data_IF_964720562747
#
_entry.id   IF_964720562747
#
_cell.length_a   1.000
_cell.length_b   1.000
_cell.length_c   1.000
_cell.angle_alpha   90.00
_cell.angle_beta   90.00
_cell.angle_gamma   90.00
#
_symmetry.space_group_name_H-M   'P 1'
#
loop_
_entity.id
_entity.type
_entity.pdbx_description
1 polymer ?
#
# COMPACT_ATOMS: atom_id res chain seq x y z
N UNK A 1 -6.69 37.75 16.77
CA UNK A 1 -7.72 36.38 15.84
C UNK A 1 -6.75 34.96 16.16
N UNK A 2 -6.66 34.18 16.45
CA UNK A 2 -6.78 32.68 16.73
C UNK A 2 -7.09 32.25 15.12
N UNK A 3 -6.05 32.74 14.06
CA UNK A 3 -5.92 31.71 13.05
C UNK A 3 -4.82 30.54 13.09
N UNK A 4 -5.99 29.72 13.03
CA UNK A 4 -5.52 28.27 12.56
C UNK A 4 -4.57 27.41 11.87
N UNK A 5 -3.31 27.78 11.82
CA UNK A 5 -2.16 27.38 10.74
C UNK A 5 -2.56 26.17 9.75
N UNK A 6 -2.44 26.61 8.67
CA UNK A 6 -3.47 25.64 8.13
C UNK A 6 -2.31 23.96 7.77
N UNK A 7 -0.78 24.00 8.17
CA UNK A 7 -0.65 22.90 8.38
C UNK A 7 -1.00 21.94 10.14
N UNK A 8 -1.66 22.47 10.74
CA UNK A 8 -2.37 22.16 11.89
C UNK A 8 -3.79 21.35 11.48
N UNK A 9 -4.16 21.81 10.29
CA UNK A 9 -5.64 20.82 9.42
C UNK A 9 -4.72 19.85 9.01
N UNK A 10 -4.10 20.18 8.43
CA UNK A 10 -3.74 18.75 7.56
C UNK A 10 -2.65 17.66 8.15
N UNK A 11 -2.19 18.48 9.94
CA UNK A 11 -2.15 17.55 10.55
C UNK A 11 -3.20 16.73 11.19
N UNK A 12 -4.36 17.11 11.47
CA UNK A 12 -6.08 15.95 11.88
C UNK A 12 -5.94 15.47 10.65
N UNK A 13 -6.49 15.89 9.38
CA UNK A 13 -6.96 15.14 8.23
C UNK A 13 -5.50 13.78 8.43
N UNK A 14 -4.31 14.11 8.59
CA UNK A 14 -4.08 12.63 8.13
C UNK A 14 -3.50 12.12 9.13
N UNK A 15 -4.02 12.29 10.38
CA UNK A 15 -4.33 11.48 12.02
C UNK A 15 -5.47 11.03 12.11
N UNK A 16 -6.78 11.62 11.76
CA UNK A 16 -8.43 10.99 11.30
C UNK A 16 -8.04 9.81 10.16
N UNK A 17 -6.95 9.98 8.91
CA UNK A 17 -6.65 8.55 7.94
C UNK A 17 -6.17 7.79 8.82
N UNK A 18 -4.92 7.65 8.89
CA UNK A 18 -4.19 6.93 10.00
C UNK A 18 -4.50 6.04 11.09
N UNK A 19 -5.77 7.10 11.79
CA UNK A 19 -6.80 6.05 12.68
C UNK A 19 -7.73 5.48 11.88
N UNK A 20 -8.59 5.75 11.23
CA UNK A 20 -9.54 5.02 10.00
C UNK A 20 -8.89 3.90 9.73
N UNK A 21 -7.60 4.36 8.94
CA UNK A 21 -6.98 3.00 8.14
C UNK A 21 -6.78 2.07 9.04
N UNK A 22 -5.95 1.77 10.59
CA UNK A 22 -5.72 1.17 11.19
C UNK A 22 -6.92 0.54 11.74
N UNK A 23 -8.14 1.21 12.41
CA UNK A 23 -8.62 0.51 13.22
C UNK A 23 -9.70 -0.19 11.84
N UNK A 24 -9.96 0.12 10.71
CA UNK A 24 -10.42 -0.79 9.63
C UNK A 24 -9.95 -2.36 9.39
N UNK A 25 -8.67 -2.28 9.90
CA UNK A 25 -7.76 -3.67 9.87
C UNK A 25 -7.27 -3.65 8.47
N UNK A 26 -7.10 -2.81 7.73
CA UNK A 26 -6.34 -3.09 6.28
C UNK A 26 -4.80 -3.01 6.33
N UNK A 27 -4.60 -4.47 5.36
CA UNK A 27 -3.32 -4.75 4.94
C UNK A 27 -2.44 -3.80 4.30
N UNK A 28 -2.20 -2.48 4.59
CA UNK A 28 -1.45 -1.41 4.28
C UNK A 28 -0.91 -0.73 5.01
N UNK A 29 0.11 -1.56 5.92
CA UNK A 29 0.95 -0.78 7.92
C UNK A 29 1.77 0.03 7.02
N UNK A 30 2.61 0.65 6.12
CA UNK A 30 3.31 1.44 5.61
C UNK A 30 2.99 2.86 5.08
N UNK A 31 1.58 2.87 4.50
CA UNK A 31 1.07 3.81 4.18
C UNK A 31 0.22 3.98 5.46
N UNK A 32 0.15 3.30 6.26
CA UNK A 32 -0.63 4.10 7.42
C UNK A 32 0.68 4.73 8.26
N UNK A 33 1.88 4.06 8.23
CA UNK A 33 3.27 4.86 9.22
C UNK A 33 2.81 6.09 8.32
N UNK A 34 3.46 6.02 6.88
CA UNK A 34 3.43 7.43 6.49
C UNK A 34 2.55 8.77 6.54
N UNK A 35 0.99 8.26 6.81
CA UNK A 35 0.23 9.12 6.96
C UNK A 35 0.34 9.75 8.35
N UNK A 36 0.56 8.28 9.25
CA UNK A 36 0.93 9.00 10.73
C UNK A 36 1.94 10.42 10.79
N UNK A 37 3.30 9.80 10.40
CA UNK A 37 4.42 10.39 9.71
C UNK A 37 4.09 11.68 9.43
N UNK A 38 3.16 12.06 7.95
CA UNK A 38 2.50 13.30 7.50
C UNK A 38 2.11 14.05 8.89
N UNK A 39 1.10 13.30 9.31
CA UNK A 39 0.77 14.24 10.56
C UNK A 39 1.03 14.80 11.20
N UNK A 40 2.14 13.96 11.76
CA UNK A 40 3.40 14.60 12.97
C UNK A 40 4.02 15.38 13.02
N UNK A 41 4.41 15.21 11.14
CA UNK A 41 5.38 16.75 10.95
C UNK A 41 4.53 17.72 10.63
N UNK A 42 3.26 17.60 10.22
CA UNK A 42 2.65 18.99 10.30
C UNK A 42 2.63 19.45 11.68
N UNK A 43 2.36 18.67 12.49
CA UNK A 43 2.05 19.32 13.78
C UNK A 43 2.96 19.92 13.69
N UNK A 44 4.18 19.24 14.02
CA UNK A 44 6.12 19.36 14.21
C UNK A 44 6.13 21.04 13.69
N UNK A 45 5.25 21.24 12.37
CA UNK A 45 5.64 22.64 11.25
C UNK A 45 5.23 24.06 12.06
N UNK A 46 3.68 23.64 12.40
CA UNK A 46 2.52 24.28 13.36
C UNK A 46 3.46 24.98 14.64
N UNK A 47 4.13 23.96 15.33
CA UNK A 47 4.58 24.41 16.39
C UNK A 47 6.20 24.51 16.24
N UNK A 48 6.62 24.99 15.17
CA UNK A 48 8.41 25.52 14.98
C UNK A 48 8.29 26.26 14.43
N UNK A 49 6.80 26.63 13.47
CA UNK A 49 6.53 28.05 12.50
C UNK A 49 5.93 29.10 13.59
N UNK A 50 5.00 28.65 13.93
CA UNK A 50 3.68 29.99 13.88
C UNK A 50 3.30 29.82 15.65
N UNK A 51 4.24 29.01 16.59
CA UNK A 51 3.97 29.13 17.60
C UNK A 51 5.39 29.20 18.47
N UNK A 52 6.68 28.67 17.26
CA UNK A 52 8.05 29.59 17.89
C UNK A 52 8.49 28.23 19.31
N UNK A 53 8.07 27.05 19.37
CA UNK A 53 8.51 26.14 19.71
C UNK A 53 9.71 25.52 20.19
N UNK A 54 10.69 25.58 21.12
CA UNK A 54 12.32 25.41 20.58
C UNK A 54 12.74 24.30 20.30
N UNK A 55 12.13 22.88 20.70
CA UNK A 55 11.77 21.48 20.62
C UNK A 55 11.57 21.07 19.25
N UNK A 56 10.56 22.08 18.90
CA UNK A 56 10.08 21.58 17.61
C UNK A 56 10.92 21.89 16.21
N UNK A 57 11.52 23.36 16.60
CA UNK A 57 12.60 23.41 15.64
C UNK A 57 13.80 22.89 15.37
N UNK A 58 14.42 22.53 16.78
CA UNK A 58 15.22 21.67 16.63
C UNK A 58 15.35 20.33 15.86
N UNK A 59 13.44 19.40 15.93
CA UNK A 59 14.08 18.34 15.04
C UNK A 59 12.76 18.28 13.42
N UNK A 60 12.19 19.00 13.75
CA UNK A 60 11.61 19.84 12.62
C UNK A 60 12.57 19.31 11.02
N UNK A 61 13.88 19.68 11.02
CA UNK A 61 14.67 19.34 9.36
C UNK A 61 14.96 18.07 9.64
N UNK A 62 15.53 17.41 10.73
CA UNK A 62 15.35 16.02 10.55
C UNK A 62 14.20 15.12 10.73
N UNK A 63 13.63 15.17 11.47
CA UNK A 63 12.18 14.50 11.27
C UNK A 63 11.47 14.20 9.64
N UNK A 64 11.84 15.82 9.41
CA UNK A 64 11.66 16.07 8.03
C UNK A 64 11.87 14.71 6.67
N UNK A 65 13.03 13.98 6.92
CA UNK A 65 13.56 13.16 6.12
C UNK A 65 13.32 11.99 6.29
N UNK A 66 12.47 11.92 7.03
CA UNK A 66 11.52 9.96 6.78
C UNK A 66 10.93 10.14 6.03
N UNK A 67 9.77 11.37 5.55
CA UNK A 67 8.73 11.24 4.65
C UNK A 67 9.07 10.68 3.55
N UNK A 68 10.30 10.79 2.49
CA UNK A 68 10.71 10.61 1.21
C UNK A 68 10.83 9.23 1.42
N UNK A 69 11.60 8.88 2.76
CA UNK A 69 12.12 7.46 2.47
C UNK A 69 10.56 6.82 2.92
N UNK A 70 10.20 7.34 3.68
CA UNK A 70 8.69 6.68 4.00
C UNK A 70 7.56 6.20 2.99
N UNK A 71 7.69 7.12 2.46
CA UNK A 71 7.01 7.42 0.96
C UNK A 71 7.08 6.56 -0.32
N UNK A 72 8.44 6.13 -0.58
CA UNK A 72 9.47 4.94 -0.85
C UNK A 72 8.83 3.72 -0.34
N UNK A 73 9.16 3.40 0.25
CA UNK A 73 8.79 2.10 1.45
C UNK A 73 7.19 1.89 0.83
N UNK A 74 6.04 2.58 1.16
CA UNK A 74 4.85 2.56 1.51
C UNK A 74 4.77 1.90 -0.21
N UNK A 75 5.17 2.67 -1.24
CA UNK A 75 5.13 2.44 -2.59
C UNK A 75 5.90 1.23 -2.66
N UNK A 76 6.74 0.62 -2.57
CA UNK A 76 7.25 -0.93 -2.95
C UNK A 76 6.84 -1.59 -1.98
N UNK A 77 6.24 -1.47 -0.76
CA UNK A 77 5.54 -2.65 0.02
C UNK A 77 3.58 -2.78 -0.38
N UNK A 78 3.18 -1.42 -0.01
CA UNK A 78 1.89 -1.28 -0.35
C UNK A 78 1.14 -1.30 -1.70
N UNK A 79 2.05 -0.28 -2.08
CA UNK A 79 1.84 -0.21 -3.80
C UNK A 79 1.95 -1.45 -4.61
N UNK A 80 3.48 -2.05 -3.96
CA UNK A 80 3.85 -2.52 -5.58
C UNK A 80 4.18 -4.45 -4.92
N UNK A 81 3.86 -4.36 -3.56
CA UNK A 81 3.28 -5.82 -2.98
C UNK A 81 4.89 -6.90 -2.69
N UNK A 82 6.29 -5.59 -2.70
CA UNK A 82 7.48 -6.21 -2.89
C UNK A 82 7.59 -6.44 -1.02
N UNK A 83 8.78 -7.66 -0.45
CA UNK A 83 9.06 -7.52 0.94
C UNK A 83 10.09 -6.03 1.45
N UNK A 84 10.46 -5.98 2.37
CA UNK A 84 11.30 -5.18 2.96
C UNK A 84 12.32 -6.05 2.91
N UNK A 85 13.60 -5.74 2.90
CA UNK A 85 15.06 -6.22 2.94
C UNK A 85 15.94 -5.30 3.80
N UNK A 86 17.19 -5.81 4.23
CA UNK A 86 17.98 -5.65 5.22
C UNK A 86 18.71 -4.28 4.77
N UNK A 87 18.74 -3.75 3.10
CA UNK A 87 19.20 -3.14 1.92
C UNK A 87 18.72 -1.57 2.15
N UNK A 88 17.39 -1.70 2.67
CA UNK A 88 16.37 -0.72 2.84
C UNK A 88 16.50 0.10 4.10
N UNK A 89 16.95 -0.34 5.04
CA UNK A 89 17.96 0.73 5.79
C UNK A 89 19.02 1.46 5.44
N UNK A 90 18.84 1.55 4.36
CA UNK A 90 19.74 2.72 3.66
C UNK A 90 18.99 3.80 3.24
N UNK A 91 17.87 3.67 3.32
CA UNK A 91 17.03 5.03 3.34
C UNK A 91 17.06 5.58 4.29
N UNK A 92 17.49 5.55 5.95
CA UNK A 92 17.73 5.94 7.00
C UNK A 92 19.02 6.48 6.92
N UNK A 93 19.89 6.61 5.86
CA UNK A 93 21.08 7.51 5.60
C UNK A 93 21.07 8.65 5.24
N UNK A 94 19.94 9.47 4.62
CA UNK A 94 19.31 10.72 4.54
C UNK A 94 19.10 11.38 6.03
N UNK A 95 18.55 10.56 7.15
CA UNK A 95 17.84 11.10 8.14
C UNK A 95 19.27 11.64 8.99
N UNK A 96 20.50 10.28 8.74
CA UNK A 96 21.59 10.51 9.75
C UNK A 96 22.66 11.45 9.23
N UNK A 97 22.52 11.97 7.69
CA UNK A 97 22.98 12.54 7.41
C UNK A 97 22.51 13.92 7.90
N UNK A 98 21.19 13.88 7.82
CA UNK A 98 20.74 15.70 8.31
C UNK A 98 20.93 15.54 9.98
N UNK A 99 20.88 14.77 10.62
CA UNK A 99 21.38 15.18 12.40
C UNK A 99 22.73 15.47 12.49
N UNK A 100 23.26 14.92 11.90
CA UNK A 100 25.17 15.15 11.50
C UNK A 100 25.53 16.48 11.07
N UNK A 101 24.72 17.28 9.86
CA UNK A 101 24.69 18.43 9.82
C UNK A 101 24.03 19.60 10.50
N UNK A 102 23.02 19.02 11.24
CA UNK A 102 22.70 20.39 11.98
C UNK A 102 23.65 20.80 12.77
N UNK A 103 24.94 20.14 13.66
CA UNK A 103 25.66 21.33 14.24
C UNK A 103 26.29 22.36 13.60
N UNK A 104 26.17 22.61 12.08
CA UNK A 104 27.07 23.22 11.89
C UNK A 104 26.29 24.32 11.47
N UNK A 105 25.10 24.49 11.13
CA UNK A 105 24.10 25.46 10.79
C UNK A 105 24.28 25.93 9.31
N UNK A 106 24.79 24.74 8.61
CA UNK A 106 25.22 24.53 7.23
C UNK A 106 24.22 24.55 6.07
N UNK A 107 24.31 26.01 5.24
CA UNK A 107 23.92 25.66 3.89
C UNK A 107 23.07 24.15 3.23
N UNK A 108 23.87 22.98 3.50
CA UNK A 108 24.63 22.01 3.06
C UNK A 108 22.80 21.41 3.56
N UNK A 109 22.31 21.67 5.28
CA UNK A 109 21.14 21.10 5.09
C UNK A 109 19.91 21.52 4.21
N UNK A 110 20.26 22.85 4.43
CA UNK A 110 18.70 23.31 3.35
C UNK A 110 18.80 23.03 2.31
N UNK A 111 19.96 22.22 1.87
CA UNK A 111 20.13 21.83 0.04
C UNK A 111 19.36 20.19 0.43
N UNK A 112 20.08 19.55 1.39
CA UNK A 112 19.84 18.37 1.24
C UNK A 112 18.21 17.89 1.25
N UNK A 113 17.74 18.84 2.02
CA UNK A 113 16.44 18.49 2.36
C UNK A 113 15.85 18.67 1.21
N UNK A 114 15.51 19.39 0.41
CA UNK A 114 14.82 19.20 -1.01
C UNK A 114 15.35 18.72 -2.17
N UNK A 115 16.24 18.36 -1.99
CA UNK A 115 17.14 17.35 -3.00
C UNK A 115 16.98 16.43 -2.31
N UNK A 116 16.88 15.57 -1.23
CA UNK A 116 15.90 14.23 -0.97
C UNK A 116 14.81 13.97 -1.17
N UNK A 117 13.51 15.29 -0.93
CA UNK A 117 12.25 15.22 -1.93
C UNK A 117 12.16 14.81 -3.19
N UNK A 118 12.86 15.98 -3.88
CA UNK A 118 13.19 15.84 -5.33
C UNK A 118 13.25 14.11 -6.27
N UNK A 119 14.42 13.38 -5.56
CA UNK A 119 14.65 12.78 -5.59
C UNK A 119 13.95 11.22 -5.49
N UNK A 120 13.43 11.15 -4.66
CA UNK A 120 12.26 10.42 -4.05
C UNK A 120 11.01 10.57 -5.02
N UNK A 121 10.73 12.15 -5.22
CA UNK A 121 9.49 11.97 -6.20
C UNK A 121 9.98 11.93 -7.32
N UNK A 122 10.89 11.77 -8.02
CA UNK A 122 11.69 11.46 -9.64
C UNK A 122 11.71 9.69 -9.18
N UNK A 123 11.82 9.46 -8.50
CA UNK A 123 12.05 8.15 -8.22
C UNK A 123 10.66 7.15 -8.41
N UNK A 124 9.91 7.75 -7.25
CA UNK A 124 8.19 7.26 -7.21
C UNK A 124 8.23 7.48 -8.65
N UNK A 125 7.77 8.67 -9.43
CA UNK A 125 7.25 9.15 -10.54
C UNK A 125 7.69 8.15 -11.66
N UNK A 126 8.98 7.69 -11.80
CA UNK A 126 9.81 6.99 -12.66
C UNK A 126 9.20 5.66 -12.49
N UNK A 127 8.64 5.08 -11.05
CA UNK A 127 8.25 3.87 -10.94
C UNK A 127 7.24 3.77 -11.27
N UNK A 128 6.34 4.55 -10.91
CA UNK A 128 4.60 4.49 -11.19
C UNK A 128 4.48 4.40 -13.02
N UNK A 129 5.22 5.01 -13.92
CA UNK A 129 5.47 5.49 -15.51
C UNK A 129 5.45 3.98 -16.16
N UNK A 130 6.13 3.15 -14.92
CA UNK A 130 6.43 1.75 -15.64
C UNK A 130 5.42 0.53 -14.93
N UNK A 131 4.70 0.78 -14.17
CA UNK A 131 3.71 -0.19 -13.50
C UNK A 131 2.37 -0.25 -14.21
N UNK A 132 2.08 1.18 -14.86
CA UNK A 132 0.60 1.12 -15.89
C UNK A 132 -0.27 1.59 -14.79
N UNK A 133 -1.45 1.49 -15.27
CA UNK A 133 -2.58 1.28 -14.83
C UNK A 133 -3.65 -0.13 -13.73
N UNK A 134 -2.56 -1.21 -14.05
CA UNK A 134 -3.14 -2.10 -13.66
C UNK A 134 -1.87 -2.79 -12.13
N UNK A 135 -2.34 -2.15 -10.95
CA UNK A 135 -1.21 -2.03 -9.33
C UNK A 135 -1.46 -3.85 -9.27
N UNK A 136 -0.61 -4.65 -8.53
CA UNK A 136 -0.27 -5.73 -8.28
C UNK A 136 -1.28 -5.84 -7.29
N UNK A 137 -1.60 -4.84 -6.39
CA UNK A 137 -2.66 -5.04 -5.12
C UNK A 137 -3.52 -4.23 -5.03
N UNK A 138 -4.14 -3.70 -6.15
CA UNK A 138 -4.87 -2.68 -6.87
C UNK A 138 -6.69 -3.88 -6.59
N UNK A 139 -7.38 -3.84 -5.49
CA UNK A 139 -8.38 -4.72 -5.85
C UNK A 139 -9.27 -4.89 -7.16
N UNK A 140 -9.09 -5.76 -7.78
CA UNK A 140 -10.10 -5.91 -8.90
C UNK A 140 -11.01 -5.39 -8.84
N UNK A 141 -11.79 -4.05 -9.65
CA UNK A 141 -13.18 -3.68 -9.14
C UNK A 141 -12.92 -2.23 -8.92
N UNK A 142 -11.37 -1.23 -8.05
CA UNK A 142 -10.88 -0.10 -8.28
C UNK A 142 -10.34 0.70 -8.89
N UNK A 143 -10.37 0.15 -10.31
CA UNK A 143 -10.23 1.45 -11.01
C UNK A 143 -8.90 2.03 -11.24
N UNK A 144 -8.55 3.35 -11.70
CA UNK A 144 -7.49 4.01 -12.07
C UNK A 144 -6.94 4.72 -10.11
N UNK A 145 -8.07 4.51 -9.20
CA UNK A 145 -7.75 5.04 -7.88
C UNK A 145 -6.75 4.98 -7.16
N UNK A 146 -6.35 3.88 -6.85
CA UNK A 146 -4.85 3.06 -6.13
C UNK A 146 -3.94 4.03 -6.76
N UNK A 147 -3.87 4.28 -8.23
CA UNK A 147 -3.00 4.60 -8.70
C UNK A 147 -2.88 6.47 -9.21
N UNK A 148 -3.97 7.08 -9.12
CA UNK A 148 -4.04 7.95 -8.37
C UNK A 148 -3.72 8.62 -7.22
N UNK A 149 -3.95 8.21 -6.31
CA UNK A 149 -3.63 8.27 -4.63
C UNK A 149 -1.83 8.44 -4.98
N UNK A 150 -1.24 7.74 -5.16
CA UNK A 150 0.11 7.34 -5.47
C UNK A 150 0.90 8.13 -6.17
N UNK A 151 0.48 8.85 -7.34
CA UNK A 151 0.66 9.73 -8.34
C UNK A 151 0.49 11.06 -7.68
N UNK A 152 -0.36 11.76 -6.94
CA UNK A 152 -0.78 12.53 -5.79
C UNK A 152 0.51 12.96 -4.20
N UNK A 153 1.07 11.26 -4.07
CA UNK A 153 1.82 11.29 -3.44
C UNK A 153 3.17 12.26 -4.04
N UNK A 154 3.30 11.24 -5.24
CA UNK A 154 4.69 11.79 -5.73
C UNK A 154 4.33 13.43 -6.12
N UNK A 155 3.21 13.95 -6.15
CA UNK A 155 3.03 15.32 -6.57
C UNK A 155 3.55 16.31 -5.02
N UNK A 156 3.13 15.64 -4.40
CA UNK A 156 3.16 16.02 -2.75
C UNK A 156 4.60 16.14 -2.33
N UNK A 157 5.53 15.19 -2.52
CA UNK A 157 6.55 15.13 -2.61
C UNK A 157 7.25 16.34 -3.28
N UNK A 158 7.15 16.30 -4.67
CA UNK A 158 7.40 17.49 -6.04
C UNK A 158 7.32 18.65 -5.19
N UNK A 159 6.20 19.05 -4.65
CA UNK A 159 5.75 20.56 -4.12
C UNK A 159 6.21 20.24 -2.67
N UNK A 160 7.16 19.72 -1.94
CA UNK A 160 7.52 19.54 -0.75
C UNK A 160 8.65 20.33 -1.08
N UNK A 161 9.25 19.38 -1.93
CA UNK A 161 11.22 20.17 -2.44
C UNK A 161 10.72 21.23 -3.00
N UNK A 162 9.85 22.00 -3.51
CA UNK A 162 10.18 23.45 -4.20
C UNK A 162 9.63 23.90 -3.15
N UNK A 163 8.60 23.94 -2.23
CA UNK A 163 8.31 25.09 -0.77
C UNK A 163 9.95 24.85 -0.08
N UNK A 164 10.23 23.73 0.07
CA UNK A 164 11.84 23.72 0.59
C UNK A 164 12.70 24.32 0.21
N UNK A 165 12.56 24.79 -1.06
CA UNK A 165 13.98 24.93 -1.95
C UNK A 165 13.19 26.97 -1.66
N UNK A 166 12.33 27.12 -1.75
CA UNK A 166 11.87 28.47 -1.71
C UNK A 166 12.02 29.07 -0.11
N UNK A 167 11.98 28.38 0.64
CA UNK A 167 12.40 28.51 2.59
C UNK A 167 14.06 28.32 2.18
N UNK A 168 15.03 27.75 1.47
CA UNK A 168 16.49 28.01 1.82
C UNK A 168 16.61 29.16 0.87
N UNK A 169 16.22 29.69 -0.16
CA UNK A 169 16.04 30.57 -0.64
C UNK A 169 15.69 31.95 -0.17
N UNK A 170 14.97 31.83 1.01
CA UNK A 170 14.28 33.45 1.45
C UNK A 170 15.16 33.15 2.72
N UNK A 171 15.57 32.28 3.46
CA UNK A 171 16.84 32.74 4.44
C UNK A 171 17.96 32.75 3.75
N UNK A 172 19.01 32.81 2.10
CA UNK A 172 19.98 32.95 1.61
C UNK A 172 19.74 34.39 1.39
N UNK A 173 18.15 34.74 1.23
CA UNK A 173 18.12 36.40 0.56
C UNK A 173 17.90 37.18 1.64
N UNK A 174 17.77 36.54 3.14
CA UNK A 174 17.26 37.11 4.56
C UNK A 174 15.97 37.68 4.94
N UNK A 175 15.18 36.89 4.32
CA UNK A 175 14.16 36.80 4.51
C UNK A 175 13.49 35.92 4.73
N UNK A 176 13.76 35.17 5.74
CA UNK A 176 13.57 34.02 6.40
C UNK A 176 12.13 34.25 7.75
N UNK A 177 11.89 35.25 8.03
CA UNK A 177 10.57 35.92 8.53
C UNK A 177 9.38 35.47 7.34
N UNK A 178 9.75 34.96 6.36
CA UNK A 178 8.87 34.83 5.48
C UNK A 178 8.20 33.06 5.30
N UNK A 179 9.52 32.25 5.73
CA UNK A 179 9.45 30.65 5.74
C UNK A 179 7.69 30.40 6.23
N UNK A 180 7.06 30.90 7.13
CA UNK A 180 5.62 30.52 7.51
C UNK A 180 4.63 30.44 6.42
N UNK A 181 4.23 31.64 5.60
CA UNK A 181 3.63 31.97 4.70
C UNK A 181 4.11 31.18 3.77
N UNK A 182 5.26 30.65 3.67
CA UNK A 182 5.79 29.64 2.29
C UNK A 182 4.98 28.09 2.25
N UNK A 183 5.15 27.75 3.71
CA UNK A 183 5.09 26.63 4.19
C UNK A 183 3.34 26.56 4.16
N UNK A 184 2.48 27.58 4.68
CA UNK A 184 0.98 28.13 4.73
C UNK A 184 0.29 27.74 2.59
N UNK A 185 0.85 28.53 2.13
CA UNK A 185 0.44 28.48 0.71
C UNK A 185 0.67 27.13 0.08
N UNK A 186 1.90 26.14 0.38
CA UNK A 186 2.10 24.81 0.09
C UNK A 186 0.96 24.07 0.92
N UNK A 187 0.67 24.11 2.00
CA UNK A 187 -0.36 23.53 2.90
C UNK A 187 -1.79 23.53 1.94
N UNK A 188 -2.12 25.02 1.40
CA UNK A 188 -2.93 25.34 0.97
C UNK A 188 -3.03 23.84 -0.39
N UNK A 189 -1.94 24.46 -1.39
CA UNK A 189 -2.07 23.86 -2.39
C UNK A 189 -2.17 22.02 -1.85
N UNK A 190 -2.12 21.53 -1.43
CA UNK A 190 -1.81 20.28 -0.95
C UNK A 190 -3.36 20.16 -0.24
N UNK A 191 -3.41 20.97 0.39
CA UNK A 191 -5.46 20.26 0.85
C UNK A 191 -6.57 20.85 -0.55
N UNK A 192 -6.14 21.48 -0.95
CA UNK A 192 -6.70 21.62 -2.70
C UNK A 192 -6.29 20.24 -3.19
N UNK A 193 -5.03 20.19 -3.07
CA UNK A 193 -4.79 18.75 -4.03
C UNK A 193 -5.75 17.57 -3.74
N UNK A 194 -5.77 17.14 -2.00
CA UNK A 194 -6.09 16.14 -1.54
C UNK A 194 -8.23 15.79 -1.92
N UNK A 195 -8.60 17.60 -1.81
CA UNK A 195 -9.88 17.94 -1.90
C UNK A 195 -10.20 17.21 -3.61
N UNK A 196 -9.38 17.76 -4.53
CA UNK A 196 -9.37 17.67 -6.04
C UNK A 196 -9.69 16.58 -6.29
N UNK A 197 -8.77 15.42 -5.35
CA UNK A 197 -8.27 14.07 -5.56
C UNK A 197 -9.52 13.09 -4.68
N UNK A 198 -10.50 13.77 -3.64
CA UNK A 198 -11.08 13.08 -2.97
C UNK A 198 -12.58 13.22 -4.31
N UNK A 199 -12.59 14.29 -4.85
CA UNK A 199 -13.43 14.40 -6.04
C UNK A 199 -13.89 13.84 -6.63
N UNK A 200 -12.38 13.51 -7.57
CA UNK A 200 -12.01 12.82 -8.70
C UNK A 200 -12.77 11.30 -8.02
N UNK A 201 -12.01 10.81 -6.76
CA UNK A 201 -12.41 9.64 -6.30
C UNK A 201 -14.03 9.46 -6.30
N UNK A 202 -14.21 10.27 -5.68
CA UNK A 202 -15.85 10.41 -6.07
C UNK A 202 -16.96 10.13 -7.30
N UNK A 203 -16.15 10.75 -8.00
CA UNK A 203 -16.94 10.99 -9.40
C UNK A 203 -16.44 9.16 -10.14
N UNK A 204 -15.04 9.04 -9.90
CA UNK A 204 -14.53 7.56 -10.25
C UNK A 204 -15.68 6.44 -9.53
N UNK A 205 -16.01 6.72 -8.74
CA UNK A 205 -16.97 5.78 -7.83
C UNK A 205 -18.33 6.10 -8.34
N UNK A 206 -19.12 7.46 -8.37
CA UNK A 206 -20.16 7.36 -8.98
C UNK A 206 -20.69 7.12 -10.39
N UNK A 207 -19.73 7.23 -11.19
CA UNK A 207 -19.37 6.72 -12.55
C UNK A 207 -19.57 4.88 -12.42
N UNK A 208 -18.57 4.58 -11.28
CA UNK A 208 -18.94 2.87 -11.20
C UNK A 208 -20.33 3.46 -10.58
N UNK A 209 -21.40 3.62 -10.68
CA UNK A 209 -22.83 3.49 -10.17
C UNK A 209 -22.69 1.82 -10.02
N UNK A 210 -23.38 1.11 -9.65
CA UNK A 210 -23.47 -0.36 -9.85
C UNK A 210 -24.87 -0.12 -11.25
N UNK A 211 -23.78 -0.91 -12.23
CA UNK A 211 -24.65 -1.21 -13.34
C UNK A 211 -25.60 -2.33 -12.50
N UNK A 212 -27.13 -1.65 -12.68
CA UNK A 212 -28.27 -3.08 -12.62
C UNK A 212 -27.24 -3.96 -12.89
N UNK A 213 -27.02 -5.40 -12.64
CA UNK A 213 -26.06 -6.32 -13.03
C UNK A 213 -26.50 -6.47 -14.05
N UNK A 214 -25.66 -5.92 -15.43
CA UNK A 214 -25.68 -6.46 -17.00
C UNK A 214 -25.21 -7.70 -16.42
N UNK A 215 -26.41 -9.00 -16.86
CA UNK A 215 -26.52 -9.98 -16.48
C UNK A 215 -24.93 -10.42 -16.47
N UNK A 216 -24.46 -10.79 -15.52
CA UNK A 216 -22.83 -11.65 -15.27
C UNK A 216 -22.80 -12.32 -16.57
N UNK A 217 -21.98 -12.22 -17.67
CA UNK A 217 -21.66 -12.41 -18.81
C UNK A 217 -22.18 -13.91 -18.71
N UNK A 218 -23.27 -14.69 -18.56
CA UNK A 218 -23.61 -15.71 -18.38
C UNK A 218 -22.67 -16.85 -18.63
N UNK A 219 -21.50 -17.36 -18.11
CA UNK A 219 -20.86 -18.09 -18.21
C UNK A 219 -20.95 -18.86 -19.81
N UNK A 220 -20.09 -18.76 -20.08
CA UNK A 220 -20.15 -19.43 -21.68
C UNK A 220 -19.78 -20.67 -21.80
N UNK A 221 -20.59 -21.56 -22.41
CA UNK A 221 -20.09 -23.49 -23.03
C UNK A 221 -18.74 -23.17 -22.57
N UNK A 222 -17.93 -22.17 -23.29
CA UNK A 222 -16.43 -21.90 -23.54
C UNK A 222 -16.00 -21.89 -21.87
N UNK A 223 -16.62 -21.10 -20.75
CA UNK A 223 -16.22 -21.06 -19.89
C UNK A 223 -16.13 -22.14 -19.15
N UNK A 224 -17.62 -23.00 -19.21
CA UNK A 224 -17.78 -24.05 -18.42
C UNK A 224 -16.79 -25.12 -18.94
N UNK A 225 -16.58 -25.68 -20.32
CA UNK A 225 -15.13 -26.22 -20.58
C UNK A 225 -13.87 -26.00 -19.50
N UNK A 226 -13.81 -24.76 -19.75
CA UNK A 226 -12.43 -23.72 -19.46
C UNK A 226 -12.47 -24.45 -17.80
N UNK A 227 -13.23 -24.27 -17.28
CA UNK A 227 -13.63 -24.52 -15.86
C UNK A 227 -13.34 -25.98 -15.69
N UNK A 228 -13.91 -26.83 -16.33
CA UNK A 228 -14.12 -27.97 -16.62
C UNK A 228 -12.61 -29.11 -16.87
N UNK A 229 -11.85 -28.24 -17.64
CA UNK A 229 -9.95 -29.02 -17.59
C UNK A 229 -9.60 -28.41 -16.58
N UNK A 230 -9.66 -27.09 -16.28
CA UNK A 230 -9.06 -26.60 -14.90
C UNK A 230 -9.23 -27.74 -13.75
N UNK A 231 -10.58 -28.24 -13.19
CA UNK A 231 -10.90 -29.20 -12.14
C UNK A 231 -10.05 -30.32 -12.50
N UNK A 232 -10.19 -30.79 -13.69
CA UNK A 232 -9.63 -31.99 -13.97
C UNK A 232 -7.97 -32.08 -13.77
N UNK A 233 -7.29 -30.53 -14.17
CA UNK A 233 -5.94 -30.27 -13.99
C UNK A 233 -5.56 -30.35 -12.04
N UNK A 234 -6.99 -30.11 -11.33
CA UNK A 234 -6.56 -30.11 -10.07
C UNK A 234 -7.01 -31.39 -9.43
N UNK A 235 -7.40 -32.00 -9.77
CA UNK A 235 -7.37 -33.88 -9.35
C UNK A 235 -6.63 -34.13 -9.88
N UNK A 236 -6.20 -34.40 -11.28
CA UNK A 236 -5.04 -35.40 -11.53
C UNK A 236 -3.29 -35.04 -11.62
N UNK A 237 -3.16 -33.81 -11.27
CA UNK A 237 -1.49 -33.42 -11.42
C UNK A 237 -1.69 -32.63 -10.33
N UNK A 238 -2.71 -32.47 -9.16
CA UNK A 238 -2.44 -31.70 -7.87
C UNK A 238 -1.52 -30.52 -7.59
N UNK A 239 -1.81 -29.42 -9.12
CA UNK A 239 -0.39 -28.04 -9.27
C UNK A 239 -0.73 -27.34 -8.19
N UNK A 240 -1.91 -27.20 -7.35
CA UNK A 240 -1.88 -26.53 -5.77
C UNK A 240 -0.90 -27.16 -4.74
N UNK A 241 -0.09 -28.28 -5.03
CA UNK A 241 0.63 -28.52 -3.74
C UNK A 241 2.10 -27.44 -4.21
N UNK A 242 1.89 -26.92 -5.02
CA UNK A 242 2.89 -25.78 -5.28
C UNK A 242 3.20 -25.01 -4.80
N UNK A 243 4.39 -24.62 -4.35
CA UNK A 243 4.37 -23.12 -3.59
C UNK A 243 4.10 -21.77 -3.70
N UNK A 244 5.01 -22.36 -5.05
CA UNK A 244 5.59 -20.99 -6.16
C UNK A 244 3.98 -21.05 -7.05
N UNK A 245 3.51 -21.77 -7.45
CA UNK A 245 2.00 -22.04 -8.23
C UNK A 245 1.43 -20.52 -8.38
N UNK A 246 1.48 -20.33 -9.99
CA UNK A 246 1.12 -18.63 -10.41
C UNK A 246 0.48 -19.17 -11.53
N UNK A 247 -0.77 -17.76 -11.67
CA UNK A 247 -1.65 -17.94 -12.70
C UNK A 247 -1.34 -17.89 -13.83
N UNK A 248 0.03 -17.38 -14.17
CA UNK A 248 0.49 -17.18 -15.59
C UNK A 248 1.23 -19.38 -15.55
N UNK A 249 1.69 -19.82 -14.63
CA UNK A 249 1.97 -21.17 -14.79
C UNK A 249 0.41 -21.93 -15.03
N UNK A 250 -0.47 -21.86 -14.49
CA UNK A 250 -2.01 -22.20 -14.73
C UNK A 250 -2.26 -22.36 -16.16
N UNK A 251 -2.23 -21.22 -16.81
CA UNK A 251 -2.43 -20.33 -17.86
C UNK A 251 -1.93 -21.62 -19.07
N UNK A 252 -0.58 -21.55 -18.63
CA UNK A 252 0.38 -22.34 -20.35
C UNK A 252 0.08 -23.64 -19.23
N UNK A 253 -0.45 -24.12 -18.56
CA UNK A 253 -0.65 -25.82 -18.43
C UNK A 253 -1.78 -25.94 -19.33
N UNK A 254 -3.15 -24.96 -19.18
CA UNK A 254 -3.87 -24.86 -19.97
C UNK A 254 -4.01 -24.30 -21.16
N UNK A 255 -3.10 -24.12 -21.72
CA UNK A 255 -2.67 -23.50 -22.87
C UNK A 255 -3.75 -22.19 -23.06
N UNK A 256 -4.29 -21.08 -21.74
CA UNK A 256 -5.20 -20.73 -22.41
C UNK A 256 -4.74 -19.46 -21.29
N UNK A 257 -4.88 -17.90 -21.70
CA UNK A 257 -4.01 -16.21 -21.17
C UNK A 257 -4.64 -16.46 -19.76
N UNK A 258 -3.59 -15.92 -18.86
CA UNK A 258 -4.11 -15.78 -17.67
C UNK A 258 -4.92 -15.55 -17.41
N UNK A 259 -5.13 -14.16 -18.06
CA UNK A 259 -6.32 -13.49 -17.87
C UNK A 259 -7.96 -14.11 -18.17
N UNK A 260 -7.68 -14.66 -19.28
CA UNK A 260 -9.15 -15.45 -19.27
C UNK A 260 -9.52 -16.43 -18.72
N UNK A 261 -8.75 -17.03 -18.07
CA UNK A 261 -8.42 -18.12 -17.18
C UNK A 261 -9.19 -17.37 -15.42
N UNK A 262 -8.12 -16.46 -15.15
CA UNK A 262 -9.07 -15.95 -14.40
C UNK A 262 -10.54 -15.12 -14.08
N UNK A 263 -11.13 -14.69 -15.54
CA UNK A 263 -12.32 -14.56 -16.06
C UNK A 263 -12.99 -15.61 -15.92
N UNK A 264 -13.10 -16.82 -16.34
CA UNK A 264 -14.12 -18.04 -16.84
C UNK A 264 -13.89 -18.72 -15.21
N UNK A 265 -13.42 -18.76 -14.18
CA UNK A 265 -13.09 -19.11 -12.65
C UNK A 265 -14.39 -18.19 -12.23
N UNK A 266 -13.81 -17.07 -12.12
CA UNK A 266 -15.04 -15.61 -11.66
C UNK A 266 -16.11 -16.03 -11.79
N UNK A 267 -16.35 -16.16 -13.20
CA UNK A 267 -17.79 -16.27 -13.72
C UNK A 267 -18.29 -17.36 -13.61
N UNK A 268 -17.75 -18.70 -13.46
CA UNK A 268 -18.37 -20.15 -13.14
C UNK A 268 -18.42 -20.09 -11.66
N UNK A 269 -17.39 -19.96 -11.00
CA UNK A 269 -17.67 -19.74 -9.84
C UNK A 269 -17.97 -18.69 -8.72
N UNK A 270 -18.15 -17.75 -8.88
CA UNK A 270 -18.06 -16.35 -8.25
C UNK A 270 -17.07 -16.29 -7.27
N UNK A 271 -15.98 -16.85 -7.43
CA UNK A 271 -14.87 -16.69 -6.39
C UNK A 271 -13.42 -16.96 -7.49
N UNK A 272 -12.32 -16.16 -6.75
CA UNK A 272 -11.01 -15.37 -7.17
C UNK A 272 -10.56 -17.15 -7.86
N UNK A 273 -9.18 -16.99 -8.14
CA UNK A 273 -9.15 -18.22 -8.43
C UNK A 273 -7.76 -18.90 -7.34
N UNK A 274 -7.39 -17.39 -6.76
CA UNK A 274 -6.59 -17.60 -5.76
C UNK A 274 -7.00 -18.61 -4.20
N UNK A 275 -8.39 -17.92 -4.44
CA UNK A 275 -8.82 -18.68 -2.90
C UNK A 275 -9.71 -20.27 -3.58
N UNK A 276 -9.87 -20.09 -4.76
CA UNK A 276 -10.35 -21.11 -5.59
C UNK A 276 -8.97 -22.70 -5.16
N UNK A 277 -7.66 -22.26 -5.73
CA UNK A 277 -6.66 -22.73 -5.41
C UNK A 277 -6.57 -23.09 -3.92
N UNK A 278 -6.79 -22.01 -3.44
CA UNK A 278 -6.59 -22.46 -1.62
C UNK A 278 -7.75 -23.58 -1.00
N UNK A 279 -9.01 -23.16 -1.25
CA UNK A 279 -9.76 -24.40 -1.30
C UNK A 279 -9.58 -25.81 -1.42
N UNK A 280 -8.91 -25.75 -2.36
CA UNK A 280 -7.75 -27.72 -2.98
C UNK A 280 -7.06 -27.90 -1.66
N UNK A 281 -5.97 -26.76 -1.67
CA UNK A 281 -4.72 -26.49 -0.36
C UNK A 281 -5.64 -26.84 1.18
N UNK A 282 -6.50 -26.37 1.21
CA UNK A 282 -7.59 -26.51 3.13
C UNK A 282 -8.22 -27.87 2.60
N UNK A 283 -8.61 -28.32 1.63
CA UNK A 283 -9.33 -29.82 1.91
C UNK A 283 -8.38 -31.07 1.82
N UNK A 284 -6.91 -30.93 1.28
CA UNK A 284 -5.64 -31.69 1.60
C UNK A 284 -5.26 -31.47 2.87
N UNK A 285 -5.37 -30.34 3.39
CA UNK A 285 -4.86 -30.00 4.77
C UNK A 285 -5.98 -30.42 5.98
N UNK A 286 -7.16 -30.62 5.80
CA UNK A 286 -7.86 -31.13 6.87
C UNK A 286 -7.99 -33.10 6.42
N UNK A 287 -7.93 -33.19 5.40
CA UNK A 287 -7.54 -34.51 5.55
C UNK A 287 -6.28 -35.05 6.34
N UNK A 288 -5.36 -34.42 5.70
CA UNK A 288 -3.52 -34.84 6.42
C UNK A 288 -4.13 -34.61 8.01
N UNK A 289 -4.61 -33.72 8.46
CA UNK A 289 -5.12 -33.52 9.76
C UNK A 289 -5.98 -34.72 10.37
N UNK A 290 -6.84 -35.23 9.88
CA UNK A 290 -7.98 -36.43 10.22
C UNK A 290 -6.64 -37.65 10.12
N UNK A 291 -5.68 -37.51 9.37
CA UNK A 291 -4.73 -38.67 9.53
C UNK A 291 -3.75 -38.68 10.63
N UNK A 292 -3.71 -37.65 11.50
CA UNK A 292 -3.05 -37.28 12.41
C UNK A 292 -1.45 -36.66 12.12
N UNK A 293 -1.49 -35.83 11.37
CA UNK A 293 -0.38 -34.94 10.74
C UNK A 293 -0.68 -33.65 11.71
N UNK A 294 0.32 -33.09 12.15
CA UNK A 294 0.31 -31.93 12.92
C UNK A 294 -0.12 -30.64 12.10
N UNK A 295 -0.17 -29.70 12.38
CA UNK A 295 -0.64 -28.42 11.96
C UNK A 295 0.13 -27.95 10.83
N UNK A 296 1.32 -27.84 11.41
CA UNK A 296 2.52 -27.40 10.32
C UNK A 296 3.07 -28.35 9.51
N UNK A 297 2.77 -29.81 9.23
CA UNK A 297 2.98 -30.93 8.35
C UNK A 297 1.88 -30.59 7.24
N UNK A 298 0.58 -30.10 7.59
CA UNK A 298 -0.35 -30.18 6.94
C UNK A 298 -0.66 -28.87 5.85
N UNK A 299 0.02 -27.47 6.53
CA UNK A 299 0.27 -26.56 6.09
C UNK A 299 1.20 -27.01 4.72
N UNK A 300 2.41 -27.34 4.64
CA UNK A 300 3.58 -27.18 4.24
C UNK A 300 3.10 -28.52 3.07
N UNK A 301 2.77 -29.07 3.37
CA UNK A 301 2.22 -30.38 2.15
C UNK A 301 1.19 -29.85 1.36
N UNK A 302 0.16 -29.21 2.15
CA UNK A 302 -0.74 -28.31 1.41
C UNK A 302 -0.35 -27.24 0.34
N UNK A 303 1.15 -26.89 0.15
CA UNK A 303 1.64 -25.91 -0.31
C UNK A 303 1.50 -24.36 0.01
N UNK A 304 1.21 -24.48 1.55
CA UNK A 304 1.38 -22.79 2.27
C UNK A 304 2.75 -22.46 2.86
N UNK A 305 3.50 -21.15 2.21
CA UNK A 305 4.83 -20.79 2.93
C UNK A 305 4.40 -20.13 4.22
N UNK A 306 3.19 -19.59 4.12
CA UNK A 306 3.31 -18.94 5.45
C UNK A 306 2.12 -19.19 6.77
N UNK A 307 2.31 -19.11 7.83
CA UNK A 307 1.17 -19.80 9.13
C UNK A 307 0.05 -18.93 8.90
N UNK A 308 -0.03 -17.71 8.72
CA UNK A 308 -0.75 -16.35 8.59
C UNK A 308 -1.64 -16.63 7.37
N UNK A 309 -1.25 -16.84 6.26
CA UNK A 309 -1.84 -17.28 4.82
C UNK A 309 -2.83 -18.37 5.32
N UNK A 310 -2.05 -19.52 5.96
CA UNK A 310 -2.85 -20.93 5.84
C UNK A 310 -4.33 -20.54 6.95
N UNK A 311 -3.56 -20.33 8.29
CA UNK A 311 -4.62 -19.95 9.38
C UNK A 311 -6.39 -19.53 8.62
N UNK A 312 -5.68 -18.28 7.98
CA UNK A 312 -6.79 -17.53 7.48
C UNK A 312 -7.96 -17.93 6.87
N UNK A 313 -7.00 -18.52 5.66
CA UNK A 313 -8.02 -19.72 4.26
C UNK A 313 -8.39 -20.56 5.66
N UNK A 314 -7.65 -21.30 5.86
CA UNK A 314 -8.31 -22.80 6.91
C UNK A 314 -9.70 -22.04 7.48
N UNK A 315 -9.41 -20.72 8.11
CA UNK A 315 -10.93 -20.46 8.65
C UNK A 315 -11.91 -20.31 8.22
N UNK A 316 -11.76 -19.70 7.01
CA UNK A 316 -12.67 -18.89 5.46
C UNK A 316 -13.43 -20.58 5.20
N UNK A 317 -12.72 -21.24 5.14
CA UNK A 317 -13.76 -22.85 4.36
C UNK A 317 -13.95 -23.73 5.38
N UNK A 318 -13.40 -23.81 6.38
CA UNK A 318 -13.94 -24.64 7.25
C UNK A 318 -14.76 -23.84 8.68
N UNK A 319 -14.83 -22.77 8.76
CA UNK A 319 -15.07 -21.70 9.93
C UNK A 319 -14.03 -22.46 11.16
N UNK A 320 -13.18 -23.22 11.37
CA UNK A 320 -12.48 -23.61 12.49
C UNK A 320 -10.98 -23.18 12.50
N UNK A 321 -10.45 -22.89 13.13
CA UNK A 321 -8.92 -22.82 13.69
C UNK A 321 -8.02 -24.27 13.03
N UNK A 322 -6.93 -24.68 12.63
CA UNK A 322 -6.34 -25.95 12.65
C UNK A 322 -6.45 -26.63 13.49
N UNK A 323 -5.74 -25.60 14.77
CA UNK A 323 -6.33 -26.49 16.15
C UNK A 323 -7.38 -27.18 16.86
N UNK A 324 -8.83 -26.13 16.35
CA UNK A 324 -9.58 -26.25 16.36
C UNK A 324 -10.70 -27.51 15.51
N UNK A 325 -9.95 -27.69 14.27
CA UNK A 325 -10.60 -28.62 13.57
C UNK A 325 -9.72 -30.41 14.23
N UNK A 326 -8.68 -30.17 14.35
CA UNK A 326 -8.13 -30.83 14.85
C UNK A 326 -8.69 -31.69 16.85
N UNK A 327 -9.40 -31.13 17.33
CA UNK A 327 -9.81 -30.81 18.17
C UNK A 327 -11.24 -31.40 18.20
N UNK A 328 -12.17 -31.04 16.96
CA UNK A 328 -13.12 -31.56 16.81
C UNK A 328 -13.37 -32.68 15.79
N UNK A 329 -12.50 -33.11 15.36
CA UNK A 329 -12.13 -34.79 14.22
C UNK A 329 -11.16 -35.53 15.06
N UNK A 330 -10.53 -35.35 16.21
CA UNK A 330 -9.65 -36.17 17.06
C UNK A 330 -10.18 -36.59 18.41
N UNK A 331 -10.77 -37.80 17.63
CA UNK A 331 -11.27 -38.81 18.67
C UNK A 331 -11.76 -40.17 17.61
#
# INVERSE_FOLDING_TARGET
>A
MIALPLPLILSLIFGFLTLRLVMRGRPVPMLAALLGLLAAQALINTLALHHGVGLARLIQPVSAMAIPAMAWLAWRTDGLGQRLHLRDAAHGLGMAAALALRSHASILLELLVPLTYAGYALALAASLRKVGPDLPHARLGQGALPLLAWIGVAVSLALSALSDLGIAAAIVLGHAAQAPMIVDLASSVLLFGIGGLALTAERLSVGAAPEDPEPSPTPTEDDHALFARLETLMETRSPWRDPDLTLAQLGRRLQTPAKRLSAAVNLVTGDNISRYVNGHRIRAACAALERGATATEAMLDAGFVTKSNFNREFRRVTGLTPTGWQAAHGR
#
